data_IF_506201920091
#
_entry.id   IF_506201920091
#
_cell.length_a   1.000
_cell.length_b   1.000
_cell.length_c   1.000
_cell.angle_alpha   90.00
_cell.angle_beta   90.00
_cell.angle_gamma   90.00
#
_symmetry.space_group_name_H-M   'P 1'
#
loop_
_entity.id
_entity.type
_entity.pdbx_description
1 polymer ?
#
# COMPACT_ATOMS: atom_id res chain seq x y z
N UNK A 1 3.85 11.12 -2.66
CA UNK A 1 3.79 11.42 -1.67
C UNK A 1 4.48 12.53 -1.10
N UNK A 2 5.74 12.48 -1.73
CA UNK A 2 7.14 14.22 -1.71
C UNK A 2 6.14 14.86 -2.39
N UNK A 3 4.88 15.22 -3.29
CA UNK A 3 5.00 16.25 -4.33
C UNK A 3 4.33 17.51 -3.62
N UNK A 4 4.67 18.58 -3.82
CA UNK A 4 4.12 19.76 -3.07
C UNK A 4 2.14 19.72 -3.42
N UNK A 5 2.15 19.38 -4.62
CA UNK A 5 0.95 19.05 -5.65
C UNK A 5 0.52 18.21 -6.11
N UNK A 6 0.34 16.78 -4.92
CA UNK A 6 -0.28 15.46 -6.11
C UNK A 6 -0.73 15.21 -6.96
N UNK A 7 -2.04 16.07 -6.66
CA UNK A 7 -3.16 16.03 -8.34
C UNK A 7 -2.53 16.15 -9.64
N UNK A 8 -1.49 17.55 -9.29
CA UNK A 8 -0.54 17.96 -10.56
C UNK A 8 0.01 16.98 -10.54
N UNK A 9 0.98 16.69 -10.07
CA UNK A 9 1.77 15.00 -10.30
C UNK A 9 1.07 13.98 -11.09
N UNK A 10 -0.26 13.64 -10.49
CA UNK A 10 -0.87 12.25 -10.91
C UNK A 10 -1.46 12.78 -12.50
N UNK A 11 -1.96 14.41 -12.68
CA UNK A 11 -2.30 14.54 -14.13
C UNK A 11 -0.93 14.85 -14.94
N UNK A 12 0.29 15.09 -14.56
CA UNK A 12 1.09 15.13 -15.47
C UNK A 12 1.60 13.39 -15.84
N UNK A 13 1.39 12.65 -15.27
CA UNK A 13 1.42 11.39 -15.24
C UNK A 13 0.53 10.21 -16.07
N UNK A 14 -0.66 11.24 -15.85
CA UNK A 14 -1.89 10.48 -16.97
C UNK A 14 -1.76 11.18 -18.32
N UNK A 15 -1.08 12.59 -18.46
CA UNK A 15 -1.23 13.05 -19.88
C UNK A 15 0.37 12.20 -20.51
N UNK A 16 1.11 11.85 -19.76
CA UNK A 16 1.90 10.97 -20.63
C UNK A 16 2.17 9.40 -20.85
N UNK A 17 1.14 8.61 -19.62
CA UNK A 17 0.68 7.84 -19.80
C UNK A 17 0.00 7.20 -21.38
N UNK A 18 0.42 6.22 -21.96
CA UNK A 18 0.00 5.81 -23.40
C UNK A 18 -1.54 4.79 -23.39
N UNK A 19 -2.34 5.21 -24.50
CA UNK A 19 -3.89 4.95 -24.52
C UNK A 19 -3.91 3.54 -23.53
N UNK A 20 -2.70 2.50 -23.96
CA UNK A 20 -2.68 1.05 -23.79
C UNK A 20 -1.92 1.09 -22.33
N UNK A 21 -1.68 1.55 -21.61
CA UNK A 21 -0.83 2.46 -21.02
C UNK A 21 -1.56 1.71 -19.14
N UNK A 22 -0.24 1.33 -18.00
CA UNK A 22 -1.06 0.78 -16.97
C UNK A 22 0.13 1.51 -15.66
N UNK A 23 -0.59 2.70 -15.24
CA UNK A 23 0.66 3.29 -14.29
C UNK A 23 0.78 1.92 -12.77
N UNK A 24 1.61 2.11 -12.16
CA UNK A 24 1.81 1.46 -11.19
C UNK A 24 2.28 2.30 -10.06
N UNK A 25 1.51 2.68 -9.13
CA UNK A 25 1.53 3.65 -8.24
C UNK A 25 1.94 3.04 -6.79
N UNK A 26 2.52 3.88 -6.15
CA UNK A 26 2.76 3.28 -4.45
C UNK A 26 2.35 5.20 -3.77
N UNK A 27 2.00 4.47 -2.46
CA UNK A 27 1.37 5.94 -1.82
C UNK A 27 1.86 5.63 -0.61
N UNK A 28 2.13 6.32 0.72
CA UNK A 28 1.90 5.78 1.86
C UNK A 28 0.90 5.75 2.61
N UNK A 29 0.48 4.82 3.34
CA UNK A 29 -0.97 4.51 3.73
C UNK A 29 -0.77 5.03 5.52
N UNK A 30 -1.89 5.88 5.55
CA UNK A 30 -2.31 6.43 6.75
C UNK A 30 -2.33 5.62 7.86
N UNK A 31 -3.21 4.89 7.78
CA UNK A 31 -3.29 3.98 8.85
C UNK A 31 -2.36 3.31 9.48
N UNK A 32 -1.53 3.07 8.31
CA UNK A 32 -0.03 2.03 8.45
C UNK A 32 1.03 3.13 9.33
N UNK A 33 0.73 4.28 8.79
CA UNK A 33 1.88 5.34 9.36
C UNK A 33 1.29 6.31 10.42
N UNK A 34 0.28 5.71 11.05
CA UNK A 34 0.07 6.92 12.04
C UNK A 34 0.88 7.01 13.23
N UNK A 35 1.49 6.14 13.65
CA UNK A 35 2.17 6.31 14.63
C UNK A 35 3.75 6.40 14.18
N UNK A 36 3.82 7.18 12.47
CA UNK A 36 4.99 7.97 11.97
C UNK A 36 4.91 9.39 12.25
N UNK A 37 3.30 9.36 11.63
CA UNK A 37 2.73 11.25 11.60
C UNK A 37 2.80 11.89 13.17
N UNK A 38 2.62 11.03 14.26
CA UNK A 38 2.61 11.63 15.40
C UNK A 38 3.57 11.88 15.81
N UNK A 39 5.13 11.32 15.89
CA UNK A 39 6.21 11.27 15.83
C UNK A 39 6.96 12.63 14.96
N UNK A 40 6.28 12.58 13.59
CA UNK A 40 6.70 13.57 12.94
C UNK A 40 6.13 14.98 13.08
N UNK A 41 5.06 15.03 13.97
CA UNK A 41 4.20 16.05 14.28
C UNK A 41 5.39 16.86 15.67
N UNK A 42 5.42 15.67 16.40
CA UNK A 42 6.59 16.67 17.62
C UNK A 42 7.94 16.89 17.15
N UNK A 43 8.67 16.05 15.96
CA UNK A 43 9.77 16.56 15.92
C UNK A 43 9.80 18.24 14.86
N UNK A 44 8.17 18.27 14.17
CA UNK A 44 8.34 19.63 13.41
C UNK A 44 8.30 21.03 15.02
N UNK A 45 7.08 20.49 15.62
CA UNK A 45 7.03 21.55 16.52
C UNK A 45 8.36 21.49 17.52
N UNK A 46 9.76 20.65 17.41
CA UNK A 46 11.11 21.01 18.11
C UNK A 46 11.28 21.60 17.07
N UNK A 47 11.29 21.65 16.09
CA UNK A 47 12.14 22.63 14.71
C UNK A 47 13.04 21.72 14.40
N UNK A 48 12.70 20.21 14.00
CA UNK A 48 14.02 19.33 13.82
C UNK A 48 14.35 19.43 12.21
N UNK A 49 15.39 19.44 11.88
CA UNK A 49 15.67 19.68 10.56
C UNK A 49 16.30 18.14 9.96
N UNK A 50 16.86 18.14 8.61
CA UNK A 50 17.27 17.13 8.02
C UNK A 50 19.00 17.39 8.16
N UNK A 51 19.35 17.31 9.68
CA UNK A 51 20.82 17.51 9.76
C UNK A 51 21.49 16.42 10.52
N UNK A 52 22.47 16.27 11.03
CA UNK A 52 22.89 15.32 12.26
C UNK A 52 22.64 15.28 13.22
N UNK A 53 22.01 16.54 13.84
CA UNK A 53 21.71 16.81 15.62
C UNK A 53 20.11 16.31 15.49
N UNK A 54 19.55 17.08 14.42
CA UNK A 54 18.32 16.25 14.54
C UNK A 54 18.11 14.99 14.54
N UNK A 55 19.02 14.14 13.96
CA UNK A 55 18.89 12.61 13.53
C UNK A 55 19.06 12.26 14.65
N UNK A 56 20.10 12.44 15.62
CA UNK A 56 21.02 12.13 16.65
C UNK A 56 19.28 12.22 17.50
N UNK A 57 18.75 12.93 17.63
CA UNK A 57 17.37 13.16 18.60
C UNK A 57 16.29 12.45 18.09
N UNK A 58 16.16 12.27 17.14
CA UNK A 58 15.19 10.97 16.25
C UNK A 58 15.62 9.64 16.88
N UNK A 59 16.76 9.47 16.86
CA UNK A 59 17.30 8.13 17.31
C UNK A 59 16.81 7.73 18.92
N UNK A 60 17.24 8.65 19.80
CA UNK A 60 17.16 9.31 20.99
C UNK A 60 15.75 8.90 21.40
N UNK A 61 14.63 9.47 20.64
CA UNK A 61 13.13 9.69 20.85
C UNK A 61 13.07 8.20 20.31
N UNK A 62 12.95 7.38 19.47
CA UNK A 62 12.56 5.90 18.93
C UNK A 62 13.02 5.28 19.98
N UNK A 63 14.47 5.35 20.43
CA UNK A 63 14.75 4.22 21.46
C UNK A 63 14.02 4.48 22.95
N UNK A 64 13.59 5.46 23.04
CA UNK A 64 12.78 5.75 24.46
C UNK A 64 11.47 5.02 24.56
N UNK A 65 10.90 4.99 23.33
CA UNK A 65 9.45 4.79 23.24
C UNK A 65 9.28 3.59 23.92
N UNK A 66 7.92 3.75 24.77
CA UNK A 66 6.95 2.16 25.22
C UNK A 66 7.52 1.14 23.71
N UNK A 67 6.44 -0.11 24.11
CA UNK A 67 6.43 -1.13 23.36
C UNK A 67 5.97 -1.38 22.49
N UNK A 68 4.64 -0.39 23.40
CA UNK A 68 2.91 -0.61 23.09
C UNK A 68 2.89 0.78 22.17
N UNK A 69 3.85 1.70 21.36
CA UNK A 69 3.53 2.97 21.21
C UNK A 69 3.49 3.00 19.48
N UNK A 70 2.29 3.64 19.06
CA UNK A 70 1.70 3.01 17.66
C UNK A 70 3.25 3.32 16.65
N UNK A 71 3.97 3.82 16.36
CA UNK A 71 5.10 4.07 15.21
C UNK A 71 6.12 2.43 15.45
N UNK A 72 5.80 1.98 16.84
CA UNK A 72 6.38 0.53 16.70
C UNK A 72 6.08 -0.43 16.16
N UNK A 73 4.60 -0.59 15.75
CA UNK A 73 4.16 -1.40 14.55
C UNK A 73 4.68 -1.21 13.42
N UNK A 74 4.94 0.24 13.17
CA UNK A 74 5.70 0.70 11.93
C UNK A 74 6.92 0.30 11.39
N UNK A 75 8.05 0.55 12.61
CA UNK A 75 9.68 0.36 12.63
C UNK A 75 9.72 -1.68 12.62
N UNK A 76 8.74 -2.36 12.76
CA UNK A 76 8.89 -3.87 12.79
C UNK A 76 8.92 -4.11 11.17
N UNK A 77 8.30 -3.09 10.06
CA UNK A 77 8.32 -3.82 8.96
C UNK A 77 9.08 -3.14 7.85
N UNK A 78 9.74 -1.80 8.61
CA UNK A 78 10.05 -0.78 8.07
C UNK A 78 12.03 -1.17 7.85
N UNK A 79 12.56 -1.97 7.19
CA UNK A 79 13.51 -2.72 7.48
C UNK A 79 14.95 -1.17 7.27
N UNK A 80 14.48 -0.19 6.30
CA UNK A 80 15.17 0.70 5.91
C UNK A 80 15.48 1.82 7.05
N UNK A 81 14.85 1.73 8.70
CA UNK A 81 14.80 2.23 9.74
C UNK A 81 16.16 2.12 9.97
N UNK A 82 16.81 0.60 9.81
CA UNK A 82 18.19 0.06 9.88
C UNK A 82 19.29 1.28 9.51
N UNK A 83 18.89 2.57 8.93
CA UNK A 83 19.99 3.20 8.11
C UNK A 83 19.77 4.47 8.36
N UNK A 84 20.53 5.75 8.47
CA UNK A 84 20.08 7.01 8.74
C UNK A 84 19.56 7.57 8.10
N UNK A 85 19.65 7.06 6.79
CA UNK A 85 19.09 7.84 5.55
C UNK A 85 17.27 7.39 5.17
N UNK A 86 17.10 6.27 5.83
CA UNK A 86 15.52 5.75 6.17
C UNK A 86 15.06 6.46 7.27
N UNK A 87 15.76 6.76 8.05
CA UNK A 87 15.59 7.82 9.90
C UNK A 87 14.80 9.65 9.29
N UNK A 88 16.00 9.70 8.42
CA UNK A 88 15.74 11.50 8.05
C UNK A 88 14.93 10.76 7.25
N UNK A 89 14.73 10.45 5.56
CA UNK A 89 13.24 9.89 4.98
C UNK A 89 12.13 9.76 6.00
N UNK A 90 11.83 8.88 6.80
CA UNK A 90 10.60 8.60 7.74
C UNK A 90 10.48 10.03 8.86
N UNK A 91 10.68 10.51 9.06
CA UNK A 91 11.29 11.35 9.86
C UNK A 91 11.07 12.74 10.29
N UNK A 92 12.04 13.05 9.49
CA UNK A 92 12.55 14.37 9.40
C UNK A 92 11.94 15.02 7.79
N UNK A 93 11.36 14.28 6.59
CA UNK A 93 11.05 14.67 5.81
C UNK A 93 10.01 15.60 5.55
N UNK A 94 10.17 17.31 4.99
CA UNK A 94 9.31 18.34 5.40
C UNK A 94 8.10 17.95 4.49
N UNK A 95 8.00 17.63 3.59
CA UNK A 95 6.45 17.15 2.76
C UNK A 95 6.26 15.54 2.40
N UNK A 96 6.33 15.22 3.86
CA UNK A 96 5.47 13.54 3.74
C UNK A 96 4.21 13.68 3.84
N UNK A 97 3.28 13.08 2.95
CA UNK A 97 2.04 12.98 2.85
C UNK A 97 1.50 11.65 2.79
N UNK A 98 0.71 11.24 3.92
CA UNK A 98 -0.13 9.60 3.77
C UNK A 98 -1.39 9.98 3.13
N UNK A 99 -1.90 8.72 2.64
CA UNK A 99 -3.59 8.50 1.92
C UNK A 99 -3.73 7.58 2.72
N UNK A 100 -5.38 7.64 2.46
CA UNK A 100 -6.84 6.75 2.73
C UNK A 100 -7.23 5.71 1.31
N UNK A 101 -7.72 4.92 1.57
CA UNK A 101 -8.20 4.31 0.40
C UNK A 101 -9.41 5.52 -0.55
N UNK A 102 -9.65 6.04 0.18
CA UNK A 102 -10.53 7.06 -0.35
C UNK A 102 -9.78 8.41 -1.30
N UNK A 103 -8.79 8.98 -0.45
CA UNK A 103 -7.76 9.85 -1.02
C UNK A 103 -7.01 9.43 -2.20
N UNK A 104 -6.60 7.86 -2.40
CA UNK A 104 -5.96 6.95 -3.35
C UNK A 104 -7.20 7.34 -4.33
N UNK A 105 -8.54 6.64 -4.47
CA UNK A 105 -9.24 6.95 -5.45
C UNK A 105 -9.57 8.35 -6.31
N UNK A 106 -9.61 9.18 -5.04
CA UNK A 106 -9.72 10.39 -5.31
C UNK A 106 -9.07 11.14 -6.18
N UNK A 107 -7.45 10.66 -6.01
CA UNK A 107 -6.08 10.82 -6.64
C UNK A 107 -5.98 10.78 -8.22
N UNK A 108 -6.43 9.50 -7.94
CA UNK A 108 -7.04 8.61 -9.30
C UNK A 108 -7.66 9.05 -9.91
N UNK A 109 -8.31 9.41 -9.70
CA UNK A 109 -10.50 10.42 -10.68
C UNK A 109 -10.19 11.54 -11.34
N UNK A 110 -9.26 12.13 -9.80
CA UNK A 110 -8.77 13.60 -10.31
C UNK A 110 -8.22 13.70 -11.45
N UNK A 111 -7.20 13.04 -12.36
CA UNK A 111 -6.36 12.70 -12.96
C UNK A 111 -7.06 12.35 -14.45
N UNK A 112 -8.42 12.02 -14.18
CA UNK A 112 -8.46 11.59 -15.68
C UNK A 112 -8.90 10.18 -15.55
N UNK A 113 -7.71 9.68 -14.45
CA UNK A 113 -7.98 7.68 -14.47
C UNK A 113 -8.75 7.07 -14.26
N UNK A 114 -8.92 5.56 -14.53
CA UNK A 114 -9.44 4.80 -13.74
C UNK A 114 -8.67 3.79 -12.75
N UNK A 115 -9.67 3.87 -11.91
CA UNK A 115 -8.60 2.90 -10.65
C UNK A 115 -8.57 0.88 -11.08
N UNK A 116 -7.82 0.80 -11.07
CA UNK A 116 -7.65 -0.88 -11.49
C UNK A 116 -8.04 -1.93 -10.11
N UNK A 117 -7.16 -1.89 -9.53
CA UNK A 117 -7.16 -3.00 -8.47
C UNK A 117 -5.48 -2.77 -7.69
N UNK A 118 -5.48 -3.13 -6.40
CA UNK A 118 -4.50 -3.18 -5.39
C UNK A 118 -3.67 -4.37 -6.01
N UNK A 119 -2.44 -4.06 -5.56
CA UNK A 119 -1.24 -5.50 -5.99
C UNK A 119 -1.20 -5.85 -4.36
N UNK A 120 -1.29 -5.64 -3.45
CA UNK A 120 -1.33 -6.09 -2.21
C UNK A 120 -2.51 -6.52 -1.90
N UNK A 121 -3.33 -7.44 -2.04
CA UNK A 121 -4.81 -7.86 -2.33
C UNK A 121 -4.92 -8.21 -0.80
N UNK A 122 -4.32 -9.06 -0.43
CA UNK A 122 -4.56 -9.02 1.41
C UNK A 122 -4.71 -7.88 2.41
N UNK A 123 -4.27 -7.00 1.81
CA UNK A 123 -4.63 -5.74 2.95
C UNK A 123 -6.28 -4.78 2.62
N UNK A 124 -6.80 -5.22 1.48
CA UNK A 124 -7.93 -4.60 1.04
C UNK A 124 -9.27 -5.49 1.02
N UNK A 125 -9.13 -6.98 0.75
CA UNK A 125 -9.75 -7.80 1.09
C UNK A 125 -10.19 -8.50 1.78
N UNK A 126 -11.73 -8.80 2.95
CA UNK A 126 -11.29 -9.90 3.77
C UNK A 126 -10.73 -11.49 3.44
N UNK A 127 -10.86 -11.94 4.71
CA UNK A 127 -9.77 -13.36 4.20
C UNK A 127 -10.97 -13.97 3.68
N UNK A 128 -10.34 -14.95 2.94
CA UNK A 128 -11.07 -16.05 2.39
C UNK A 128 -11.89 -17.08 3.02
N UNK A 129 -13.58 -16.47 2.88
CA UNK A 129 -14.16 -17.50 4.50
C UNK A 129 -13.79 -19.41 4.50
N UNK A 130 -12.65 -19.58 4.56
CA UNK A 130 -12.44 -21.13 4.83
C UNK A 130 -13.15 -21.72 6.11
N UNK A 131 -13.63 -20.30 7.08
CA UNK A 131 -13.79 -20.63 8.53
C UNK A 131 -14.71 -20.53 8.39
N UNK A 132 -16.01 -20.97 8.25
CA UNK A 132 -17.32 -21.16 9.11
C UNK A 132 -17.77 -19.99 10.36
N UNK A 133 -18.11 -18.56 10.01
CA UNK A 133 -18.44 -18.15 11.59
C UNK A 133 -18.06 -16.97 11.66
N UNK A 134 -17.44 -16.41 10.68
CA UNK A 134 -17.05 -14.45 11.03
C UNK A 134 -18.27 -13.49 9.95
N UNK A 135 -19.37 -13.39 10.54
CA UNK A 135 -19.94 -12.88 10.19
C UNK A 135 -19.59 -11.48 10.00
N UNK A 136 -18.96 -11.00 10.51
CA UNK A 136 -17.99 -9.42 10.56
C UNK A 136 -17.53 -9.29 8.77
N UNK A 137 -16.60 -10.13 8.53
CA UNK A 137 -16.07 -10.20 7.45
C UNK A 137 -16.75 -10.53 6.30
N UNK A 138 -17.97 -11.30 6.42
CA UNK A 138 -19.31 -11.74 5.34
C UNK A 138 -19.74 -10.50 4.90
N UNK A 139 -20.01 -9.55 6.07
CA UNK A 139 -21.10 -8.07 6.19
C UNK A 139 -19.82 -7.11 5.38
N UNK A 140 -18.78 -7.36 5.67
CA UNK A 140 -17.78 -6.57 4.61
C UNK A 140 -17.68 -6.77 3.53
N UNK A 141 -17.73 -8.19 2.86
CA UNK A 141 -17.33 -8.44 1.61
C UNK A 141 -18.74 -8.70 0.72
N UNK A 142 -19.75 -8.12 1.27
CA UNK A 142 -21.31 -7.33 0.96
C UNK A 142 -21.19 -5.78 0.26
N UNK A 143 -20.46 -5.25 1.12
CA UNK A 143 -19.83 -3.29 0.86
C UNK A 143 -19.87 -3.68 -0.53
N UNK A 144 -19.92 -2.19 -1.37
CA UNK A 144 -19.22 -1.66 -2.72
C UNK A 144 -17.91 -1.64 -2.30
N UNK A 145 -17.06 -1.59 -3.84
CA UNK A 145 -15.46 -1.95 -3.33
C UNK A 145 -14.95 -1.21 -2.48
N UNK A 146 -15.41 0.32 -3.29
CA UNK A 146 -14.58 1.42 -2.27
C UNK A 146 -14.89 1.01 -0.82
N UNK A 147 -16.25 0.57 -0.22
CA UNK A 147 -16.66 0.70 1.25
C UNK A 147 -15.80 -0.12 1.63
N UNK A 148 -15.71 -1.79 0.80
CA UNK A 148 -15.09 -3.23 1.92
C UNK A 148 -13.82 -2.32 1.79
N UNK A 149 -12.89 -1.67 1.08
CA UNK A 149 -11.34 -1.39 0.53
C UNK A 149 -10.80 -0.71 1.59
N UNK A 150 -11.76 0.57 2.15
CA UNK A 150 -11.70 1.34 2.84
C UNK A 150 -12.24 0.69 4.80
N UNK A 151 -12.90 -0.05 4.78
CA UNK A 151 -12.89 -1.05 5.80
C UNK A 151 -11.86 -1.84 6.07
N UNK A 152 -11.54 -2.75 5.56
CA UNK A 152 -10.28 -3.41 5.61
C UNK A 152 -9.25 -2.50 6.31
N UNK A 153 -8.71 -1.32 5.58
CA UNK A 153 -7.60 -1.18 5.69
C UNK A 153 -7.40 -0.30 6.86
N UNK A 154 -8.58 -0.06 8.03
CA UNK A 154 -8.78 0.31 8.84
C UNK A 154 -8.89 -0.55 9.41
N UNK A 155 -8.82 -2.25 9.51
CA UNK A 155 -8.61 -3.18 9.88
C UNK A 155 -7.58 -3.31 10.27
N UNK A 156 -6.42 -3.71 9.10
CA UNK A 156 -5.49 -4.14 8.92
C UNK A 156 -3.93 -3.28 8.60
N UNK A 157 -4.06 -2.47 9.88
CA UNK A 157 -3.29 -1.46 9.81
C UNK A 157 -1.69 -1.53 9.61
N UNK A 158 -1.48 -2.78 9.19
CA UNK A 158 0.38 -3.65 9.33
C UNK A 158 0.61 -3.04 8.09
N UNK A 159 -0.39 -2.08 6.99
CA UNK A 159 -0.17 -1.79 5.52
C UNK A 159 0.57 -0.55 5.40
N UNK A 160 1.95 -0.60 5.85
CA UNK A 160 2.54 0.92 5.42
C UNK A 160 2.24 1.62 4.20
N UNK A 161 2.10 1.14 3.46
CA UNK A 161 2.01 1.79 1.47
C UNK A 161 1.17 0.90 1.08
N UNK A 162 0.03 1.93 0.19
CA UNK A 162 -0.84 1.59 -0.81
C UNK A 162 0.01 1.19 -2.18
N UNK A 163 -0.09 0.30 -3.02
CA UNK A 163 0.04 -0.23 -3.83
C UNK A 163 -0.79 -0.16 -4.73
N UNK A 164 -0.88 0.19 -5.97
CA UNK A 164 -2.25 0.02 -7.15
C UNK A 164 -1.80 0.42 -8.50
N UNK A 165 -2.59 0.25 -9.10
CA UNK A 165 -2.92 0.20 -10.86
C UNK A 165 -4.23 0.99 -10.74
N UNK A 166 -3.52 2.03 -12.41
CA UNK A 166 -4.19 3.06 -12.95
C UNK A 166 -4.15 3.22 -14.08
N UNK A 167 -5.48 3.28 -15.06
CA UNK A 167 -5.29 3.62 -16.42
C UNK A 167 -6.08 4.55 -16.90
N UNK A 168 -6.09 4.72 -18.47
CA UNK A 168 -6.59 5.38 -18.65
C UNK A 168 -8.36 4.71 -18.77
N UNK A 169 -9.43 5.92 -18.37
CA UNK A 169 -10.98 5.28 -18.15
C UNK A 169 -11.28 4.66 -19.72
N UNK A 170 -12.33 3.91 -19.44
CA UNK A 170 -12.97 2.77 -21.06
C UNK A 170 -12.04 2.10 -21.26
N UNK A 171 -10.75 1.63 -20.84
CA UNK A 171 -9.78 0.22 -20.75
C UNK A 171 -10.36 -0.98 -20.96
N UNK A 172 -11.06 -1.85 -21.94
CA UNK A 172 -11.80 -3.26 -22.26
C UNK A 172 -11.21 -3.66 -20.85
N UNK A 173 -11.79 -4.37 -19.99
CA UNK A 173 -11.54 -5.21 -18.93
C UNK A 173 -11.43 -6.61 -18.96
N UNK A 174 -11.83 -6.94 -20.54
CA UNK A 174 -11.12 -8.07 -20.68
C UNK A 174 -9.79 -8.28 -21.72
N UNK A 175 -9.10 -6.35 -20.91
CA UNK A 175 -7.57 -6.51 -21.63
C UNK A 175 -6.66 -6.90 -20.72
N UNK A 176 -7.14 -6.86 -19.50
CA UNK A 176 -6.10 -7.70 -18.38
C UNK A 176 -6.86 -8.00 -17.17
N UNK A 177 -8.18 -8.82 -17.90
CA UNK A 177 -9.04 -9.47 -16.47
C UNK A 177 -9.26 -11.02 -16.96
N UNK A 178 -8.73 -11.94 -16.13
CA UNK A 178 -9.21 -13.14 -16.59
C UNK A 178 -10.76 -13.50 -16.05
N UNK A 179 -11.68 -13.65 -17.19
CA UNK A 179 -12.86 -14.40 -16.38
C UNK A 179 -12.99 -15.75 -15.91
N UNK A 180 -12.90 -16.10 -14.76
CA UNK A 180 -12.73 -17.91 -13.95
C UNK A 180 -14.00 -18.08 -14.08
N UNK A 181 -14.99 -17.68 -14.22
CA UNK A 181 -16.44 -18.40 -14.48
C UNK A 181 -16.70 -18.45 -16.10
N UNK A 182 -15.64 -18.10 -16.82
CA UNK A 182 -15.56 -18.46 -18.36
C UNK A 182 -15.04 -20.00 -18.67
N UNK A 183 -15.79 -20.85 -19.95
CA UNK A 183 -15.37 -22.29 -20.16
C UNK A 183 -14.05 -21.78 -20.66
N UNK A 184 -13.13 -21.20 -20.87
CA UNK A 184 -11.67 -21.30 -21.33
C UNK A 184 -11.10 -20.50 -20.08
N UNK A 185 -11.58 -20.44 -18.87
CA UNK A 185 -10.56 -19.83 -17.99
C UNK A 185 -9.03 -21.03 -17.65
N UNK A 186 -9.67 -21.90 -17.62
CA UNK A 186 -8.32 -23.11 -17.55
C UNK A 186 -7.13 -23.41 -18.64
N UNK A 187 -7.79 -22.63 -20.00
CA UNK A 187 -6.70 -22.72 -20.86
C UNK A 187 -5.50 -21.59 -20.66
N UNK A 188 -5.25 -20.86 -19.69
CA UNK A 188 -4.70 -19.98 -19.19
C UNK A 188 -3.49 -20.46 -18.50
N UNK A 189 -2.51 -20.13 -18.98
CA UNK A 189 -1.14 -20.55 -18.44
C UNK A 189 -0.42 -19.66 -17.19
N UNK A 190 -0.35 -19.95 -15.61
CA UNK A 190 0.50 -18.86 -15.17
C UNK A 190 2.03 -18.62 -15.52
N UNK A 191 1.98 -17.21 -15.93
CA UNK A 191 3.53 -17.04 -16.47
C UNK A 191 4.11 -16.74 -14.84
N UNK A 192 5.30 -17.49 -13.82
CA UNK A 192 5.87 -16.80 -12.99
C UNK A 192 6.86 -16.40 -13.68
N UNK A 193 6.97 -15.15 -12.19
CA UNK A 193 7.87 -14.31 -12.22
C UNK A 193 9.30 -15.05 -12.01
N UNK A 194 10.85 -14.52 -12.69
CA UNK A 194 11.75 -14.91 -12.55
C UNK A 194 12.23 -14.96 -11.10
N UNK A 195 12.78 -16.66 -10.56
CA UNK A 195 12.67 -16.82 -9.24
C UNK A 195 12.02 -17.00 -8.17
N UNK A 196 10.53 -17.40 -9.14
CA UNK A 196 9.04 -18.45 -8.56
C UNK A 196 9.21 -19.31 -8.66
N UNK A 197 9.56 -20.32 -8.18
CA UNK A 197 9.09 -21.93 -8.18
C UNK A 197 7.80 -22.39 -7.39
N UNK A 198 7.45 -23.64 -7.91
CA UNK A 198 6.24 -24.49 -7.29
C UNK A 198 6.91 -25.84 -7.76
N UNK A 199 6.79 -26.23 -6.12
CA UNK A 199 6.83 -27.77 -6.03
C UNK A 199 5.47 -28.29 -4.84
N UNK A 200 4.98 -28.95 -5.73
CA UNK A 200 3.63 -29.46 -5.33
C UNK A 200 2.70 -28.26 -5.08
N UNK A 201 2.15 -28.45 -3.81
CA UNK A 201 1.46 -27.16 -3.27
C UNK A 201 1.57 -25.82 -2.75
N UNK A 202 3.03 -25.95 -3.03
CA UNK A 202 4.05 -24.62 -2.72
C UNK A 202 4.42 -23.90 -3.54
N UNK A 203 4.76 -22.67 -3.90
CA UNK A 203 4.92 -21.55 -4.47
C UNK A 203 6.12 -21.08 -3.30
N UNK A 204 7.26 -20.58 -3.98
CA UNK A 204 8.65 -20.42 -3.10
C UNK A 204 9.26 -19.25 -3.60
N UNK A 205 9.81 -18.82 -3.20
CA UNK A 205 10.59 -17.73 -3.30
C UNK A 205 12.67 -17.84 -2.51
N UNK A 206 13.24 -16.99 -2.57
CA UNK A 206 14.25 -17.47 -1.81
C UNK A 206 14.02 -16.60 -0.55
N UNK A 207 13.12 -16.01 -0.28
CA UNK A 207 12.80 -15.17 0.77
C UNK A 207 11.47 -15.60 1.40
N UNK A 208 10.77 -16.28 0.69
CA UNK A 208 9.45 -16.69 1.08
C UNK A 208 8.89 -18.01 0.57
N UNK A 209 7.85 -18.32 1.19
CA UNK A 209 6.75 -19.79 0.69
C UNK A 209 5.64 -19.12 0.93
N UNK A 210 5.01 -19.89 0.41
CA UNK A 210 3.37 -19.58 0.60
C UNK A 210 2.74 -20.93 0.10
N UNK A 211 2.15 -21.66 0.95
CA UNK A 211 1.40 -23.05 0.96
C UNK A 211 -0.03 -22.80 -0.16
N UNK A 212 -0.29 -23.58 -0.97
CA UNK A 212 -2.10 -23.35 -1.80
C UNK A 212 -2.66 -24.64 -1.06
N UNK A 213 -3.95 -23.96 -0.37
CA UNK A 213 -4.93 -24.87 -0.44
C UNK A 213 -5.76 -25.86 -0.90
#
# INVERSE_FOLDING_TARGET
>A
HHMAEPKVGMKALADVLRPDGVAAIMLYAHYGRAGVEMMQAIFREMGLQQDEESLRMVKAAVASLASNHPVTSYISIAPDLAFDAGMVDTFLHGRDRSYTVDDCLDLVSSAGLEFQDWFLKTSYYPPTLTEPGNEFYAAINQLPADKMWAAMERIKTLNACHFFLATHAGRPKASYRIDFSASNALDYVPLMRLRCGVSGQEIYRPSWRVQLD
#
